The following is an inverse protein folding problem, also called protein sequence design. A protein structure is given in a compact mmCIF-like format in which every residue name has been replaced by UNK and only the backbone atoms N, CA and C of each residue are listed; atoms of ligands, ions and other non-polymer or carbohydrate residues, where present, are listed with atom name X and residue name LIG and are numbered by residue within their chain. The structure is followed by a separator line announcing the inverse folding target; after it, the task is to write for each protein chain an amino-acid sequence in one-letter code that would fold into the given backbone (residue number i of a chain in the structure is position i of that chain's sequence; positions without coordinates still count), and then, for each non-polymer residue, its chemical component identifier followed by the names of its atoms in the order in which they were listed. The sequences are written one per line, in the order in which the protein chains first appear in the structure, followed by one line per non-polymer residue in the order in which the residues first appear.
data_IF_926534360668
#
_entry.id   IF_926534360668
#
_cell.length_a   1.000
_cell.length_b   1.000
_cell.length_c   1.000
_cell.angle_alpha   90.00
_cell.angle_beta   90.00
_cell.angle_gamma   90.00
#
_symmetry.space_group_name_H-M   'P 1'
#
loop_
_entity.id
_entity.type
_entity.pdbx_description
1 polymer ?
#
# COMPACT_ATOMS: atom_id res chain seq x y z
N UNK A 1 15.39 26.05 -13.58
CA UNK A 1 15.26 25.11 -15.12
C UNK A 1 15.22 24.13 -14.07
N UNK A 2 14.37 23.57 -14.99
CA UNK A 2 13.79 22.07 -14.31
C UNK A 2 14.24 21.10 -14.95
N UNK A 3 14.97 19.90 -14.46
CA UNK A 3 15.46 19.24 -15.04
C UNK A 3 15.17 17.95 -14.32
N UNK A 4 15.41 17.11 -15.05
CA UNK A 4 14.75 15.21 -14.34
C UNK A 4 16.15 14.95 -13.81
N UNK A 5 15.38 14.23 -12.52
CA UNK A 5 16.44 13.90 -11.20
C UNK A 5 16.24 12.28 -11.16
N UNK A 6 17.30 11.64 -10.83
CA UNK A 6 17.41 10.50 -9.94
C UNK A 6 17.27 10.58 -8.38
N UNK A 7 16.54 9.95 -7.95
CA UNK A 7 16.22 9.47 -6.43
C UNK A 7 16.98 7.76 -6.07
N UNK A 8 18.07 8.02 -5.64
CA UNK A 8 18.55 6.50 -5.07
C UNK A 8 18.21 5.92 -4.31
N UNK A 9 16.93 5.23 -4.08
CA UNK A 9 16.27 4.54 -3.31
C UNK A 9 15.03 4.81 -2.55
N UNK A 10 14.53 4.07 -1.87
CA UNK A 10 13.36 4.91 -0.78
C UNK A 10 13.80 4.78 0.13
N UNK A 11 14.15 5.97 0.79
CA UNK A 11 14.41 6.51 1.88
C UNK A 11 13.99 7.17 2.66
N UNK A 12 12.86 8.32 2.05
CA UNK A 12 12.49 9.75 2.57
C UNK A 12 10.87 9.21 3.97
N UNK A 13 11.01 10.01 4.88
CA UNK A 13 10.03 9.59 5.83
C UNK A 13 8.63 10.26 5.20
N UNK A 14 7.50 9.27 5.57
CA UNK A 14 6.51 9.68 5.21
C UNK A 14 5.12 9.36 6.14
N UNK A 15 4.22 9.58 6.07
CA UNK A 15 2.87 9.02 6.79
C UNK A 15 3.00 7.25 6.50
N UNK A 16 2.30 6.64 7.67
CA UNK A 16 2.68 5.37 7.96
C UNK A 16 1.18 4.83 7.80
N UNK A 17 0.90 3.41 7.57
CA UNK A 17 -0.35 2.54 8.38
C UNK A 17 0.55 1.69 9.21
N UNK A 18 -0.30 0.89 10.44
CA UNK A 18 0.23 0.05 10.94
C UNK A 18 0.82 -0.98 10.58
N UNK A 19 1.79 -2.18 11.04
CA UNK A 19 1.83 -3.43 10.34
C UNK A 19 2.87 -3.39 8.76
N UNK A 20 3.28 -2.36 8.55
CA UNK A 20 3.61 -1.60 7.56
C UNK A 20 5.30 -0.74 7.46
N UNK A 21 5.95 -1.20 6.51
CA UNK A 21 6.80 0.46 6.54
C UNK A 21 6.83 0.82 5.34
N UNK A 22 6.18 1.88 5.41
CA UNK A 22 6.80 2.88 4.14
C UNK A 22 7.33 4.07 3.76
N UNK A 23 8.75 3.86 2.66
CA UNK A 23 9.38 5.18 2.63
C UNK A 23 8.95 5.60 1.30
N UNK A 24 9.46 6.90 1.09
CA UNK A 24 8.93 7.96 0.13
C UNK A 24 10.24 7.73 -1.01
N UNK A 25 10.39 8.20 -1.90
CA UNK A 25 11.37 8.01 -3.09
C UNK A 25 11.41 9.78 -3.85
N UNK A 26 9.60 9.80 -4.68
CA UNK A 26 9.42 11.39 -4.92
C UNK A 26 8.67 11.53 -4.42
N UNK A 27 8.55 13.37 -4.33
CA UNK A 27 8.13 13.38 -3.89
C UNK A 27 7.97 14.97 -3.36
N UNK A 28 7.49 15.99 -2.79
CA UNK A 28 8.15 17.76 -2.55
C UNK A 28 8.77 17.37 -1.97
N UNK A 29 9.51 17.17 -1.37
CA UNK A 29 10.72 16.72 -0.28
C UNK A 29 12.32 16.56 -1.11
N UNK A 30 11.72 14.83 -1.65
CA UNK A 30 12.82 14.78 -2.71
C UNK A 30 13.42 15.60 -3.83
N UNK A 31 12.42 15.55 -4.76
CA UNK A 31 12.54 16.54 -6.10
C UNK A 31 11.51 17.84 -6.09
N UNK A 32 10.71 18.34 -5.48
CA UNK A 32 10.22 19.44 -5.62
C UNK A 32 9.01 18.83 -6.25
N UNK A 33 8.06 17.46 -6.33
CA UNK A 33 6.99 17.07 -7.04
C UNK A 33 5.57 17.99 -6.35
N UNK A 34 4.73 18.13 -7.14
CA UNK A 34 3.67 19.04 -7.24
C UNK A 34 2.48 17.80 -7.15
N UNK A 35 2.43 16.98 -8.18
CA UNK A 35 1.73 15.98 -8.35
C UNK A 35 1.51 14.43 -8.43
N UNK A 36 2.51 13.68 -8.37
CA UNK A 36 3.06 13.13 -7.97
C UNK A 36 3.99 12.38 -6.94
N UNK A 37 3.52 11.26 -6.34
CA UNK A 37 3.89 10.65 -5.14
C UNK A 37 5.33 9.48 -5.35
N UNK A 38 5.55 9.16 -4.87
CA UNK A 38 6.09 7.65 -5.06
C UNK A 38 6.88 6.77 -4.56
N UNK A 39 6.56 5.68 -3.86
CA UNK A 39 7.80 5.12 -2.61
C UNK A 39 7.02 3.62 -2.70
N UNK A 40 7.62 3.01 -1.59
CA UNK A 40 7.93 1.66 -1.27
C UNK A 40 7.29 1.22 -0.49
N UNK A 41 6.22 0.18 0.10
CA UNK A 41 5.91 -0.39 0.89
C UNK A 41 6.43 -1.97 1.18
N UNK A 42 6.90 -2.16 2.26
CA UNK A 42 7.29 -3.31 2.67
C UNK A 42 6.29 -3.94 4.09
N UNK A 43 6.28 -5.25 3.73
CA UNK A 43 5.43 -5.20 4.92
C UNK A 43 5.86 -7.07 5.82
N UNK A 44 5.81 -7.68 6.62
CA UNK A 44 6.37 -8.57 7.05
C UNK A 44 5.28 -9.99 7.13
N UNK A 45 5.26 -10.91 6.69
CA UNK A 45 4.65 -12.02 6.49
C UNK A 45 3.39 -11.94 7.88
N UNK A 46 1.97 -12.41 7.56
CA UNK A 46 0.86 -12.31 8.80
C UNK A 46 0.74 -10.52 9.23
N UNK A 47 0.56 -9.47 8.33
CA UNK A 47 0.36 -8.34 8.45
C UNK A 47 -0.94 -7.95 7.80
N UNK A 48 -1.17 -6.52 9.11
CA UNK A 48 -2.33 -5.43 8.00
C UNK A 48 -2.15 -4.19 8.29
N UNK A 49 -2.62 -3.44 7.14
CA UNK A 49 -2.47 -2.11 7.27
C UNK A 49 -3.27 -1.39 8.35
N UNK A 50 -4.16 -1.90 9.42
CA UNK A 50 -5.16 -1.02 9.91
C UNK A 50 -5.95 -0.83 8.44
N UNK A 51 -6.91 -0.01 9.02
CA UNK A 51 -8.55 0.18 7.66
C UNK A 51 -7.66 2.12 7.76
N UNK A 52 -7.69 2.07 6.33
CA UNK A 52 -7.37 3.24 5.70
C UNK A 52 -8.03 4.08 4.75
N UNK A 53 -8.15 4.87 4.21
CA UNK A 53 -7.91 5.95 2.91
C UNK A 53 -7.22 6.80 2.64
N UNK A 54 -6.85 7.41 1.26
CA UNK A 54 -6.33 8.13 0.78
C UNK A 54 -6.65 9.30 0.25
N UNK A 55 -8.21 9.97 0.71
CA UNK A 55 -8.51 11.43 0.38
C UNK A 55 -9.18 11.24 -1.04
N UNK A 56 -8.77 12.20 -1.22
CA UNK A 56 -9.07 12.53 -3.26
C UNK A 56 -7.81 11.78 -4.04
N UNK A 57 -6.56 10.76 -3.34
CA UNK A 57 -5.65 11.14 -3.99
C UNK A 57 -5.82 8.79 -4.56
N UNK A 58 -5.48 8.91 -5.78
CA UNK A 58 -5.74 7.65 -6.05
C UNK A 58 -4.30 7.02 -6.30
N UNK A 59 -4.24 5.60 -6.22
CA UNK A 59 -2.83 5.05 -6.17
C UNK A 59 -3.13 3.47 -7.28
N UNK A 60 -1.45 3.90 -7.87
CA UNK A 60 -1.21 3.10 -8.41
C UNK A 60 -0.69 1.98 -8.09
N UNK A 61 -0.02 0.84 -7.97
CA UNK A 61 0.92 0.16 -7.50
C UNK A 61 1.33 -1.29 -8.42
N UNK A 62 2.71 -1.52 -8.43
CA UNK A 62 3.17 -2.89 -8.86
C UNK A 62 3.68 -3.64 -7.36
N UNK A 63 3.75 -5.21 -7.26
CA UNK A 63 3.90 -5.99 -6.38
C UNK A 63 5.03 -6.57 -7.14
N UNK A 64 6.28 -6.57 -6.26
CA UNK A 64 7.50 -6.19 -6.56
C UNK A 64 8.03 -8.23 -6.12
N UNK A 65 7.54 -8.50 -4.66
CA UNK A 65 7.18 -9.74 -4.26
C UNK A 65 6.45 -9.78 -3.49
N UNK A 66 6.20 -11.16 -3.18
CA UNK A 66 5.16 -12.04 -2.14
C UNK A 66 3.71 -11.67 -2.82
N UNK A 67 2.49 -11.29 -2.05
CA UNK A 67 0.95 -11.10 -2.53
C UNK A 67 0.65 -10.19 -1.36
N UNK A 68 -0.14 -9.39 -1.85
CA UNK A 68 -1.35 -8.17 -1.31
C UNK A 68 -2.66 -8.45 -1.43
N UNK A 69 -3.45 -8.74 -0.28
CA UNK A 69 -4.80 -8.81 -0.39
C UNK A 69 -5.42 -7.52 -0.22
N UNK A 70 -6.26 -6.63 -0.93
CA UNK A 70 -7.02 -5.56 -0.42
C UNK A 70 -8.15 -6.06 -0.33
N UNK A 71 -8.83 -5.58 0.78
CA UNK A 71 -10.25 -5.67 1.88
C UNK A 71 -11.15 -3.99 1.34
N UNK A 72 -12.52 -4.51 0.61
CA UNK A 72 -13.02 -2.89 0.89
C UNK A 72 -14.18 -3.25 1.13
N UNK A 73 -15.46 -2.56 0.46
CA UNK A 73 -16.85 -2.27 0.58
C UNK A 73 -17.37 -2.68 2.09
N UNK A 74 -18.62 -2.69 2.40
CA UNK A 74 -19.23 -2.67 2.75
C UNK A 74 -19.07 -4.25 4.59
N UNK A 75 -18.44 -3.34 5.80
CA UNK A 75 -17.35 -4.50 6.53
C UNK A 75 -16.46 -5.18 5.84
N UNK A 76 -15.74 -4.47 4.96
CA UNK A 76 -14.29 -4.93 4.82
C UNK A 76 -14.77 -6.42 3.63
N UNK A 77 -16.10 -6.68 3.20
CA UNK A 77 -16.36 -8.10 2.90
C UNK A 77 -15.97 -8.44 1.78
N UNK A 78 -15.19 -7.69 0.82
CA UNK A 78 -15.02 -7.91 -0.16
C UNK A 78 -13.57 -7.95 -0.46
N UNK A 79 -12.87 -8.69 -1.88
CA UNK A 79 -11.40 -8.21 -1.65
C UNK A 79 -10.43 -8.67 -3.53
N UNK A 80 -9.77 -7.56 -3.48
CA UNK A 80 -9.02 -8.08 -4.34
C UNK A 80 -7.32 -8.95 -4.46
N UNK A 81 -6.33 -9.21 -4.73
CA UNK A 81 -5.53 -10.04 -4.69
C UNK A 81 -4.67 -9.71 -5.57
N UNK A 82 -3.11 -9.26 -5.56
CA UNK A 82 -1.85 -9.63 -6.32
C UNK A 82 -1.31 -9.78 -6.27
N UNK A 83 -0.56 -10.55 -6.70
CA UNK A 83 0.94 -11.21 -6.64
C UNK A 83 1.87 -10.09 -7.26
N UNK A 84 3.16 -11.02 -7.53
CA UNK A 84 4.39 -10.42 -7.57
C UNK A 84 4.41 -10.34 -9.23
N UNK A 85 4.38 -9.43 -9.74
CA UNK A 85 4.23 -9.37 -11.80
C UNK A 85 2.59 -8.24 -11.75
N UNK A 86 2.17 -8.40 -10.74
CA UNK A 86 0.77 -7.56 -11.06
C UNK A 86 0.66 -5.95 -10.91
N UNK A 87 -0.26 -5.59 -11.17
CA UNK A 87 -0.58 -3.98 -10.92
C UNK A 87 -1.73 -3.91 -9.92
N UNK A 88 -2.09 -3.22 -9.53
CA UNK A 88 -3.20 -2.88 -8.59
C UNK A 88 -3.89 -1.31 -8.59
N UNK A 89 -4.70 -1.09 -8.46
CA UNK A 89 -5.66 -0.01 -8.43
C UNK A 89 -6.46 0.33 -7.32
N UNK A 90 -6.17 1.85 -6.51
CA UNK A 90 -7.02 1.75 -5.41
C UNK A 90 -7.64 2.97 -6.09
N UNK A 91 -8.69 3.34 -6.35
CA UNK A 91 -9.79 4.45 -6.43
C UNK A 91 -9.91 5.40 -5.56
N UNK A 92 -10.08 7.00 -5.52
CA UNK A 92 -9.97 8.19 -4.51
C UNK A 92 -11.20 7.71 -3.63
N UNK A 93 -10.63 8.25 -2.07
CA UNK A 93 -11.54 7.71 -1.24
C UNK A 93 -12.27 6.24 -0.72
N UNK A 94 -11.94 5.67 -1.31
CA UNK A 94 -12.06 4.25 -1.00
C UNK A 94 -11.26 3.54 0.50
N UNK A 95 -12.33 3.55 1.57
CA UNK A 95 -11.86 2.69 3.12
C UNK A 95 -11.09 1.30 2.48
N UNK A 96 -9.88 0.96 2.86
CA UNK A 96 -9.71 -0.36 2.78
C UNK A 96 -9.06 -0.95 3.31
N UNK A 97 -7.92 -2.28 3.32
CA UNK A 97 -7.10 -2.73 4.34
C UNK A 97 -5.95 -3.74 3.34
N UNK A 98 -4.50 -3.25 3.50
CA UNK A 98 -3.99 -4.53 3.08
C UNK A 98 -3.31 -4.90 3.95
N UNK A 99 -3.38 -6.99 2.99
CA UNK A 99 -3.06 -7.68 4.00
C UNK A 99 -2.17 -8.59 3.50
N UNK A 100 -1.21 -8.65 4.18
CA UNK A 100 -0.27 -9.84 3.62
C UNK A 100 -0.84 -10.93 4.00
N UNK A 101 -0.69 -12.06 3.14
CA UNK A 101 -1.66 -13.14 3.49
C UNK A 101 -0.91 -14.76 4.07
N UNK A 102 0.44 -14.35 3.39
CA UNK A 102 1.53 -15.34 3.44
C UNK A 102 1.53 -15.38 4.96
N UNK A 103 2.03 -17.05 5.06
CA UNK A 103 2.69 -16.78 6.76
C UNK A 103 3.94 -17.10 6.56
N UNK A 104 5.09 -16.61 5.75
CA UNK A 104 6.34 -16.87 5.60
C UNK A 104 7.25 -15.91 5.09
N UNK A 105 6.52 -15.59 3.93
CA UNK A 105 7.01 -14.35 2.80
C UNK A 105 6.94 -13.00 3.16
N UNK A 106 7.46 -12.31 3.02
CA UNK A 106 7.17 -10.65 2.55
C UNK A 106 6.44 -9.95 1.90
N UNK A 107 6.23 -8.96 1.92
CA UNK A 107 5.49 -8.35 0.61
C UNK A 107 6.39 -6.92 0.31
N UNK A 108 6.34 -6.54 -0.75
CA UNK A 108 6.65 -5.25 -1.33
C UNK A 108 6.35 -4.87 -2.52
N UNK A 109 6.00 -3.66 -2.62
CA UNK A 109 5.08 -2.95 -3.61
C UNK A 109 5.75 -1.69 -3.77
N UNK A 110 5.81 -1.21 -5.10
CA UNK A 110 6.22 0.16 -5.19
C UNK A 110 4.57 0.80 -5.82
N UNK A 111 4.42 1.86 -5.55
CA UNK A 111 3.50 2.54 -5.63
C UNK A 111 3.38 4.30 -6.31
N UNK A 112 2.51 4.98 -7.19
CA UNK A 112 2.71 6.05 -7.41
C UNK A 112 1.27 6.66 -6.85
N UNK A 113 1.01 7.74 -6.36
CA UNK A 113 -0.18 8.36 -5.51
C UNK A 113 0.16 9.67 -6.27
N UNK A 114 -1.44 10.37 -6.43
CA UNK A 114 -1.50 11.69 -6.88
C UNK A 114 -3.02 12.19 -6.50
N UNK A 115 -2.90 13.02 -6.22
CA UNK A 115 -2.00 14.38 -6.68
C UNK A 115 -0.84 14.72 -5.12
N UNK A 116 -1.53 13.57 -4.22
CA UNK A 116 -0.20 14.04 -2.83
C UNK A 116 -0.45 12.20 -2.08
N UNK A 117 0.58 12.11 -0.85
CA UNK A 117 0.61 10.72 -0.18
C UNK A 117 -0.41 11.07 0.30
N UNK A 118 -1.48 11.40 0.75
CA UNK A 118 -2.66 11.46 1.82
C UNK A 118 -3.03 10.15 2.24
N UNK A 119 -2.72 9.68 3.46
CA UNK A 119 -3.35 8.79 4.55
C UNK A 119 -4.32 9.63 5.36
N UNK A 120 -5.29 8.55 5.70
CA UNK A 120 -5.85 8.96 6.96
C UNK A 120 -6.47 7.12 7.32
N UNK A 121 -6.02 7.14 8.84
CA UNK A 121 -6.32 6.12 9.82
C UNK A 121 -7.59 5.74 9.90
N UNK A 122 -8.52 5.00 9.83
CA UNK A 122 -9.44 4.65 10.04
C UNK A 122 -9.58 3.77 11.79
N UNK A 123 -10.53 3.94 12.58
CA UNK A 123 -9.74 3.74 14.12
C UNK A 123 -10.60 1.53 13.91
N UNK A 124 -11.33 0.95 12.62
CA UNK A 124 -11.86 -0.18 12.68
C UNK A 124 -10.96 -1.58 13.22
N UNK A 125 -11.52 -2.17 13.60
CA UNK A 125 -10.83 -3.14 14.05
C UNK A 125 -11.14 -4.23 13.26
N UNK A 126 -9.56 -4.88 12.27
CA UNK A 126 -9.78 -5.06 10.65
C UNK A 126 -8.63 -6.65 11.52
N UNK A 127 -8.20 -7.18 12.67
CA UNK A 127 -7.33 -8.25 12.82
C UNK A 127 -7.69 -9.55 12.33
N UNK A 128 -9.47 -9.94 12.55
CA UNK A 128 -9.74 -10.62 11.70
C UNK A 128 -9.88 -11.23 9.98
N UNK A 129 -9.13 -9.78 9.46
CA UNK A 129 -9.07 -9.63 7.95
C UNK A 129 -7.69 -10.75 7.92
N UNK A 130 -6.84 -10.35 8.38
CA UNK A 130 -5.42 -11.13 8.44
C UNK A 130 -5.69 -12.56 8.43
N UNK A 131 -6.57 -12.97 9.65
CA UNK A 131 -6.59 -14.49 10.25
C UNK A 131 -7.35 -15.42 8.49
N UNK A 132 -8.25 -14.62 8.34
CA UNK A 132 -9.31 -14.90 7.01
C UNK A 132 -8.84 -14.98 5.65
N UNK A 133 -7.79 -13.71 5.47
CA UNK A 133 -6.58 -13.96 4.40
C UNK A 133 -5.57 -15.52 4.23
N UNK A 134 -5.48 -15.70 5.43
CA UNK A 134 -4.43 -16.82 5.38
C UNK A 134 -5.01 -17.81 5.53
N UNK A 135 -6.40 -17.86 6.19
CA UNK A 135 -7.28 -19.47 5.85
C UNK A 135 -7.90 -19.82 4.66
N UNK A 136 -7.84 -18.53 3.46
CA UNK A 136 -8.50 -18.44 2.15
C UNK A 136 -6.92 -18.65 1.62
N UNK A 137 -5.85 -18.13 1.55
CA UNK A 137 -5.00 -18.31 0.98
C UNK A 137 -4.63 -19.39 0.06
N UNK A 138 -4.58 -19.54 -1.49
CA UNK A 138 -4.38 -20.83 -1.71
C UNK A 138 -2.85 -21.01 -1.91
N UNK A 139 -2.15 -21.03 -0.88
CA UNK A 139 -0.76 -21.85 -0.18
C UNK A 139 0.34 -21.50 -1.14
N UNK A 140 -0.52 -21.35 -2.12
CA UNK A 140 1.26 -20.97 -3.54
C UNK A 140 1.91 -19.88 -3.31
#
# INVERSE_FOLDING_TARGET
MSVPRVVHGASGETAQTPGMERKAAIDARSVGAQRVFMGRVTAPPHSNSGAHHHGESETAAFVVRGTVRVYFGEGFGEFVEARAGDFLFVPAHVPHVEVNPSPDEPMEVILARGPDNIVVNLPDAVDHLTERAMATSSGG
#
